data_IF_651596237884
#
_entry.id   IF_651596237884
#
_cell.length_a   1.000
_cell.length_b   1.000
_cell.length_c   1.000
_cell.angle_alpha   90.00
_cell.angle_beta   90.00
_cell.angle_gamma   90.00
#
_symmetry.space_group_name_H-M   'P 1'
#
loop_
_entity.id
_entity.type
_entity.pdbx_description
1 polymer ?
#
# COMPACT_ATOMS: atom_id res chain seq x y z
N UNK A 1 -3.05 -44.09 40.19
CA UNK A 1 -3.17 -45.22 39.40
C UNK A 1 -4.29 -45.25 38.47
N UNK A 2 -4.21 -44.48 37.10
CA UNK A 2 -5.21 -43.98 36.40
C UNK A 2 -5.32 -45.02 35.24
N UNK A 3 -6.47 -46.18 35.26
CA UNK A 3 -6.48 -47.56 34.66
C UNK A 3 -7.21 -46.89 33.43
N UNK A 4 -6.48 -46.50 32.03
CA UNK A 4 -6.71 -46.74 30.62
C UNK A 4 -7.74 -47.63 30.00
N UNK A 5 -8.65 -47.67 30.72
CA UNK A 5 -9.72 -48.85 30.25
C UNK A 5 -10.12 -47.98 28.30
N UNK A 6 -9.90 -48.83 27.41
CA UNK A 6 -10.38 -48.51 25.96
C UNK A 6 -11.98 -48.49 26.14
N UNK A 7 -12.25 -47.48 25.77
CA UNK A 7 -14.04 -47.84 25.17
C UNK A 7 -13.98 -46.90 24.10
N UNK A 8 -14.51 -48.21 22.98
CA UNK A 8 -13.80 -47.62 21.43
C UNK A 8 -14.88 -46.56 21.56
N UNK A 9 -14.51 -45.53 20.70
CA UNK A 9 -15.82 -44.86 19.51
C UNK A 9 -16.50 -45.40 18.91
N UNK A 10 -17.26 -45.77 19.24
CA UNK A 10 -18.97 -46.69 18.18
C UNK A 10 -18.36 -46.01 16.53
N UNK A 11 -17.61 -46.18 15.86
CA UNK A 11 -17.97 -45.84 14.58
C UNK A 11 -19.24 -46.09 14.15
N UNK A 12 -19.89 -45.18 13.92
CA UNK A 12 -21.13 -45.02 13.51
C UNK A 12 -20.85 -44.48 11.73
N UNK A 13 -20.61 -45.82 10.93
CA UNK A 13 -20.96 -45.27 9.51
C UNK A 13 -22.15 -45.25 8.99
N UNK A 14 -22.59 -43.91 9.33
CA UNK A 14 -23.64 -43.02 8.58
C UNK A 14 -23.11 -42.32 7.72
N UNK A 15 -22.59 -42.72 6.78
CA UNK A 15 -22.12 -41.66 5.60
C UNK A 15 -23.18 -41.67 4.79
N UNK A 16 -24.50 -40.69 5.07
CA UNK A 16 -25.51 -39.88 4.79
C UNK A 16 -24.89 -39.00 3.89
N UNK A 17 -24.97 -39.44 2.64
CA UNK A 17 -24.99 -38.34 1.35
C UNK A 17 -25.40 -37.66 1.19
N UNK A 18 -25.66 -36.18 2.06
CA UNK A 18 -26.70 -35.41 2.12
C UNK A 18 -26.06 -34.06 0.74
N UNK A 19 -25.72 -34.34 -0.20
CA UNK A 19 -25.76 -33.50 -1.31
C UNK A 19 -26.70 -32.79 -1.27
N UNK A 20 -27.15 -31.83 -1.61
CA UNK A 20 -28.48 -31.10 -2.27
C UNK A 20 -28.67 -31.55 -3.94
N UNK A 21 -30.00 -31.72 -4.00
CA UNK A 21 -30.35 -32.63 -5.50
C UNK A 21 -29.84 -31.80 -6.78
N UNK A 22 -29.83 -30.32 -6.46
CA UNK A 22 -29.40 -28.98 -7.50
C UNK A 22 -27.90 -29.47 -7.63
N UNK A 23 -26.88 -29.55 -6.54
CA UNK A 23 -25.93 -29.82 -6.64
C UNK A 23 -24.78 -31.21 -7.55
N UNK A 24 -25.58 -31.98 -7.48
CA UNK A 24 -26.15 -32.99 -7.90
C UNK A 24 -26.01 -32.92 -8.93
N UNK A 25 -27.23 -32.16 -9.89
CA UNK A 25 -27.73 -32.48 -11.07
C UNK A 25 -26.52 -31.28 -11.97
N UNK A 26 -25.88 -30.38 -11.06
CA UNK A 26 -25.03 -29.08 -11.51
C UNK A 26 -24.04 -30.26 -11.84
N UNK A 27 -23.04 -30.72 -11.30
CA UNK A 27 -22.42 -31.94 -11.60
C UNK A 27 -22.34 -32.75 -12.56
N UNK A 28 -23.25 -33.08 -12.63
CA UNK A 28 -23.62 -34.16 -14.16
C UNK A 28 -23.71 -33.03 -15.52
N UNK A 29 -24.18 -32.32 -15.17
CA UNK A 29 -24.18 -31.21 -16.35
C UNK A 29 -22.97 -30.88 -16.67
N UNK A 30 -21.87 -31.05 -15.93
CA UNK A 30 -20.67 -30.51 -15.96
C UNK A 30 -19.51 -31.14 -17.16
N UNK A 31 -18.63 -30.31 -18.45
CA UNK A 31 -18.03 -31.08 -18.98
C UNK A 31 -17.28 -32.34 -17.97
N UNK A 32 -17.01 -31.80 -17.11
CA UNK A 32 -16.03 -32.51 -16.41
C UNK A 32 -16.39 -33.68 -15.10
N UNK A 33 -17.75 -34.17 -15.31
CA UNK A 33 -18.92 -34.72 -14.88
C UNK A 33 -18.02 -36.11 -14.48
N UNK A 34 -17.12 -36.70 -15.90
CA UNK A 34 -16.25 -37.94 -15.74
C UNK A 34 -15.18 -37.82 -14.78
N UNK A 35 -15.00 -37.14 -13.86
CA UNK A 35 -14.02 -36.47 -12.59
C UNK A 35 -14.63 -37.33 -11.67
N UNK A 36 -13.91 -37.60 -10.47
CA UNK A 36 -14.29 -37.75 -9.08
C UNK A 36 -14.43 -36.48 -8.31
N UNK A 37 -15.95 -36.09 -8.09
CA UNK A 37 -16.20 -34.67 -7.89
C UNK A 37 -15.63 -34.08 -6.42
N UNK A 38 -15.36 -34.75 -5.41
CA UNK A 38 -14.21 -34.67 -4.35
C UNK A 38 -13.22 -34.14 -4.65
N UNK A 39 -12.57 -34.58 -5.08
CA UNK A 39 -11.26 -34.55 -5.51
C UNK A 39 -10.97 -33.64 -6.51
N UNK A 40 -11.78 -33.25 -8.05
CA UNK A 40 -11.55 -32.29 -8.57
C UNK A 40 -12.04 -30.79 -7.94
N UNK A 41 -13.18 -31.12 -6.68
CA UNK A 41 -13.61 -29.97 -6.41
C UNK A 41 -12.20 -29.37 -5.23
N UNK A 42 -11.63 -30.44 -4.65
CA UNK A 42 -10.23 -29.96 -3.99
C UNK A 42 -9.39 -29.11 -4.41
N UNK A 43 -8.90 -29.78 -6.01
CA UNK A 43 -7.55 -29.49 -6.88
C UNK A 43 -8.25 -28.05 -7.02
N UNK A 44 -9.44 -27.64 -7.46
CA UNK A 44 -9.74 -26.26 -7.53
C UNK A 44 -10.03 -25.21 -6.70
N UNK A 45 -10.19 -25.72 -5.50
CA UNK A 45 -10.27 -24.66 -4.35
C UNK A 45 -8.31 -25.07 -4.24
N UNK A 46 -8.01 -25.51 -3.96
CA UNK A 46 -6.83 -25.57 -3.12
C UNK A 46 -5.91 -24.52 -4.92
N UNK A 47 -6.56 -24.56 -6.09
CA UNK A 47 -5.85 -23.14 -7.32
C UNK A 47 -6.00 -22.49 -7.04
N UNK A 48 -7.49 -22.06 -6.61
CA UNK A 48 -8.19 -20.94 -6.13
C UNK A 48 -7.55 -19.87 -5.46
N UNK A 49 -7.29 -20.72 -3.85
CA UNK A 49 -6.41 -20.29 -3.15
C UNK A 49 -4.73 -19.91 -3.76
N UNK A 50 -4.24 -20.88 -4.27
CA UNK A 50 -2.84 -20.59 -4.82
C UNK A 50 -2.73 -19.07 -6.05
N UNK A 51 -3.72 -19.02 -6.49
CA UNK A 51 -4.01 -17.45 -7.39
C UNK A 51 -4.26 -16.70 -6.32
N UNK A 52 -5.08 -16.67 -5.25
CA UNK A 52 -5.45 -15.64 -4.18
C UNK A 52 -4.21 -14.92 -3.65
N UNK A 53 -3.11 -16.05 -3.78
CA UNK A 53 -2.54 -15.76 -2.60
C UNK A 53 -1.01 -15.25 -3.14
N UNK A 54 -0.82 -16.05 -4.74
CA UNK A 54 0.22 -15.50 -5.88
C UNK A 54 -0.51 -13.91 -5.97
N UNK A 55 -1.50 -13.26 -6.45
CA UNK A 55 -2.10 -12.26 -6.59
C UNK A 55 -2.33 -11.01 -5.61
N UNK A 56 -1.86 -11.76 -3.72
CA UNK A 56 -1.60 -10.88 -3.05
C UNK A 56 0.12 -11.12 -2.74
N UNK A 57 0.79 -11.54 -3.53
CA UNK A 57 2.10 -11.69 -3.06
C UNK A 57 2.91 -10.63 -3.93
N UNK A 58 2.24 -10.47 -4.84
CA UNK A 58 2.37 -9.58 -6.30
C UNK A 58 1.71 -8.30 -6.23
N UNK A 59 0.79 -7.66 -5.37
CA UNK A 59 0.12 -7.15 -4.76
C UNK A 59 1.78 -6.45 -3.96
N UNK A 60 1.46 -6.57 -3.12
CA UNK A 60 3.04 -6.42 -1.69
C UNK A 60 4.44 -6.01 -2.07
N UNK A 61 5.16 -6.35 -3.17
CA UNK A 61 5.96 -6.63 -3.77
C UNK A 61 6.13 -5.08 -4.71
N UNK A 62 5.06 -4.78 -5.53
CA UNK A 62 4.76 -3.71 -6.16
C UNK A 62 4.43 -2.22 -5.17
N UNK A 63 3.46 -2.51 -4.29
CA UNK A 63 3.16 -1.57 -3.15
C UNK A 63 4.64 -1.17 -2.54
N UNK A 64 5.98 -1.66 -1.94
CA UNK A 64 6.73 -1.82 -1.40
C UNK A 64 7.68 -0.37 -2.56
N UNK A 65 8.03 -0.44 -3.98
CA UNK A 65 8.46 -0.34 -4.52
C UNK A 65 7.93 0.84 -4.78
N UNK A 66 6.52 1.61 -5.39
CA UNK A 66 5.65 2.58 -5.32
C UNK A 66 5.68 3.55 -4.10
N UNK A 67 5.70 2.72 -2.93
CA UNK A 67 5.60 3.23 -2.12
C UNK A 67 7.45 4.37 -1.76
N UNK A 68 8.45 3.70 -1.48
CA UNK A 68 9.43 3.87 -2.08
C UNK A 68 9.88 5.27 -3.13
N UNK A 69 9.30 5.39 -4.28
CA UNK A 69 9.73 6.11 -5.05
C UNK A 69 8.58 7.24 -4.62
N UNK A 70 6.92 7.11 -4.85
CA UNK A 70 6.26 7.64 -3.86
C UNK A 70 6.56 8.99 -2.83
N UNK A 71 7.08 8.49 -2.03
CA UNK A 71 7.90 8.97 -0.58
C UNK A 71 9.09 9.68 -0.90
N UNK A 72 10.06 9.53 -1.67
CA UNK A 72 10.88 10.45 -2.62
C UNK A 72 10.37 11.54 -3.56
N UNK A 73 9.78 11.29 -3.84
CA UNK A 73 8.74 12.00 -5.11
C UNK A 73 8.31 13.49 -4.42
N UNK A 74 7.40 12.85 -3.44
CA UNK A 74 6.66 13.81 -2.41
C UNK A 74 7.18 14.83 -1.74
N UNK A 75 8.63 13.66 -0.81
CA UNK A 75 9.29 14.56 -0.45
C UNK A 75 10.16 15.91 -1.37
N UNK A 76 10.83 15.71 -2.51
CA UNK A 76 10.59 16.82 -3.46
C UNK A 76 9.73 17.34 -4.19
N UNK A 77 8.71 16.81 -4.09
CA UNK A 77 7.34 18.21 -4.27
C UNK A 77 7.40 18.97 -3.06
N UNK A 78 7.39 18.73 -1.72
CA UNK A 78 7.44 19.25 -0.61
C UNK A 78 8.72 20.79 -0.58
N UNK A 79 9.71 20.04 -1.30
CA UNK A 79 10.48 21.08 -0.98
C UNK A 79 10.52 21.88 -2.00
N UNK A 80 10.30 21.97 -3.14
CA UNK A 80 9.87 22.54 -4.29
C UNK A 80 8.89 23.71 -3.74
N UNK A 81 7.74 22.92 -3.54
CA UNK A 81 6.67 24.32 -2.65
C UNK A 81 7.40 25.34 -1.51
N UNK A 82 8.46 24.42 -0.51
CA UNK A 82 9.04 25.24 0.31
C UNK A 82 9.83 26.78 -0.47
N UNK A 83 10.63 25.86 -1.30
CA UNK A 83 11.59 27.00 -2.05
C UNK A 83 10.41 28.28 -3.01
N UNK A 84 9.29 27.82 -3.95
CA UNK A 84 8.56 28.77 -4.37
C UNK A 84 7.62 29.68 -3.50
N UNK A 85 7.66 28.93 -2.15
CA UNK A 85 7.13 30.12 -1.46
C UNK A 85 7.89 31.09 -0.28
N UNK A 86 9.27 30.17 -0.49
CA UNK A 86 10.16 31.49 -0.04
C UNK A 86 10.67 32.15 -0.79
N UNK A 87 10.45 32.19 -2.02
CA UNK A 87 11.01 33.30 -2.79
C UNK A 87 10.03 34.32 -3.05
N UNK A 88 8.33 33.69 -3.17
CA UNK A 88 7.56 34.55 -2.97
C UNK A 88 7.19 35.61 -1.78
N UNK A 89 7.58 34.86 -0.60
CA UNK A 89 8.03 35.73 0.91
C UNK A 89 9.03 36.92 0.25
N UNK A 90 9.94 35.95 -0.06
CA UNK A 90 10.82 38.27 -0.29
C UNK A 90 10.29 38.30 -1.41
N UNK A 91 9.93 38.55 -2.29
CA UNK A 91 9.19 39.11 -3.69
C UNK A 91 7.78 40.03 -2.61
N UNK A 92 7.57 39.24 -1.64
CA UNK A 92 6.29 40.11 -0.78
C UNK A 92 6.73 40.90 0.18
N UNK A 93 8.23 40.74 0.67
CA UNK A 93 8.85 41.63 1.34
C UNK A 93 9.46 42.64 0.70
N UNK A 94 9.94 42.52 -0.51
CA UNK A 94 10.33 43.54 -1.29
C UNK A 94 9.49 44.66 -1.90
N UNK A 95 8.31 43.68 -2.15
CA UNK A 95 6.84 44.83 -2.12
C UNK A 95 6.92 45.92 -0.60
N UNK A 96 6.34 45.10 0.18
CA UNK A 96 6.12 46.07 1.33
C UNK A 96 7.37 47.09 1.86
N UNK A 97 8.63 46.61 1.22
CA UNK A 97 10.03 47.86 1.92
C UNK A 97 9.61 48.86 0.57
N UNK A 98 9.04 48.72 -0.02
CA UNK A 98 9.30 49.93 -1.22
C UNK A 98 7.50 50.38 -1.44
N UNK A 99 6.56 50.10 -0.33
CA UNK A 99 5.36 50.61 0.12
C UNK A 99 5.86 51.40 1.70
N UNK A 100 6.97 51.53 1.82
CA UNK A 100 7.00 51.89 3.25
C UNK A 100 6.73 51.11 4.40
N UNK A 101 6.07 49.93 4.41
CA UNK A 101 5.10 49.54 5.51
C UNK A 101 6.69 48.68 6.60
N UNK A 102 7.29 48.35 5.82
CA UNK A 102 8.39 47.80 6.76
C UNK A 102 9.96 48.41 6.86
N UNK A 103 10.61 48.96 7.88
CA UNK A 103 11.67 49.33 8.47
C UNK A 103 12.71 48.72 8.01
N UNK A 104 13.90 49.60 7.20
CA UNK A 104 15.11 49.00 6.68
C UNK A 104 16.44 48.29 7.69
N UNK A 105 16.28 48.28 8.81
CA UNK A 105 16.71 47.28 9.56
C UNK A 105 15.80 46.17 9.54
N UNK A 106 14.70 45.54 9.19
CA UNK A 106 13.91 44.57 9.66
C UNK A 106 13.47 44.20 8.21
N UNK A 107 13.53 44.53 7.23
CA UNK A 107 13.74 44.46 5.76
C UNK A 107 15.15 43.48 5.83
N UNK A 108 16.30 44.15 5.89
CA UNK A 108 17.73 43.22 5.50
C UNK A 108 17.60 42.13 6.55
N UNK A 109 16.89 42.11 8.16
CA UNK A 109 17.12 40.68 8.35
C UNK A 109 16.46 39.75 8.34
N UNK A 110 15.31 39.65 7.73
CA UNK A 110 14.44 38.91 7.01
C UNK A 110 14.83 38.57 6.04
N UNK A 111 15.13 39.81 5.08
CA UNK A 111 16.01 38.77 3.53
C UNK A 111 17.43 38.33 3.52
N UNK A 112 17.89 38.51 4.55
CA UNK A 112 19.66 37.49 4.58
C UNK A 112 18.80 36.17 5.71
N UNK A 113 17.87 36.11 6.28
CA UNK A 113 16.66 34.83 6.45
C UNK A 113 16.33 34.30 6.05
N UNK A 114 15.79 34.80 5.07
CA UNK A 114 14.81 34.12 3.98
C UNK A 114 16.07 33.51 2.29
N UNK A 115 17.09 34.23 2.40
CA UNK A 115 18.11 33.59 1.54
C UNK A 115 19.20 32.74 1.91
N UNK A 116 19.36 32.86 3.70
CA UNK A 116 19.95 31.88 4.19
C UNK A 116 19.43 29.80 4.03
N UNK A 117 17.69 30.34 4.17
CA UNK A 117 16.81 29.15 4.72
C UNK A 117 16.75 28.75 2.39
N UNK A 118 16.68 30.07 1.57
CA UNK A 118 16.96 29.43 0.20
C UNK A 118 17.70 28.49 -0.54
N UNK A 119 19.05 28.87 0.37
CA UNK A 119 20.34 28.28 -0.13
C UNK A 119 20.46 26.95 0.51
N UNK A 120 19.86 26.67 1.70
CA UNK A 120 19.90 24.90 2.54
C UNK A 120 18.48 23.91 1.63
N UNK A 121 17.67 25.00 1.12
CA UNK A 121 16.53 23.97 0.57
C UNK A 121 17.24 23.68 -1.33
N UNK A 122 17.97 24.66 -1.69
CA UNK A 122 18.52 24.54 -3.05
C UNK A 122 19.42 23.40 -2.50
N UNK A 123 20.62 23.23 -1.63
CA UNK A 123 21.14 22.10 -1.41
C UNK A 123 20.66 20.63 -0.91
N UNK A 124 19.63 20.67 -0.12
CA UNK A 124 18.90 20.03 -0.13
C UNK A 124 18.15 19.43 -1.63
N UNK A 125 17.31 20.10 -2.38
CA UNK A 125 16.71 19.94 -3.74
C UNK A 125 18.23 18.96 -4.78
N UNK A 126 19.01 19.72 -5.04
CA UNK A 126 20.66 19.62 -5.73
C UNK A 126 20.95 17.76 -5.02
N UNK A 127 20.82 17.28 -3.70
CA UNK A 127 20.59 16.40 -3.76
C UNK A 127 19.83 15.13 -4.14
N UNK A 128 18.55 15.33 -4.20
CA UNK A 128 17.80 14.59 -5.42
C UNK A 128 17.81 14.84 -7.14
N UNK A 129 19.02 15.55 -7.38
CA UNK A 129 19.36 15.21 -9.19
C UNK A 129 20.77 14.69 -9.08
N UNK A 130 21.25 14.63 -8.24
CA UNK A 130 22.78 13.52 -7.87
C UNK A 130 22.30 12.28 -8.42
#
# INVERSE_FOLDING_TARGET
MVNWGMMAIFASSAASTFHPPWLIRLWYASPFHMFEPHLFSAIVVVLAIAIVWFFKQGKSKNADLNHSEGKREKEFEQLMLKHDTTIKKIKDLDEAFQSEEVDVATYEKKKNAYQTYLAKVKEQLNDYVK
#
